data_IF_973802926728
#
_entry.id   IF_973802926728
#
_cell.length_a   1.000
_cell.length_b   1.000
_cell.length_c   1.000
_cell.angle_alpha   90.00
_cell.angle_beta   90.00
_cell.angle_gamma   90.00
#
_symmetry.space_group_name_H-M   'P 1'
#
loop_
_entity.id
_entity.type
_entity.pdbx_description
1 polymer ?
#
# COMPACT_ATOMS: atom_id res chain seq x y z
N UNK A 1 30.31 -13.05 -2.59
CA UNK A 1 30.19 -12.83 -4.18
C UNK A 1 31.24 -13.25 -4.90
N UNK A 2 30.69 -13.43 -6.11
CA UNK A 2 32.14 -13.86 -6.71
C UNK A 2 32.81 -13.29 -8.00
N UNK A 3 31.93 -12.26 -8.35
CA UNK A 3 32.31 -11.32 -9.07
C UNK A 3 31.62 -10.90 -10.48
N UNK A 4 31.00 -11.94 -10.39
CA UNK A 4 29.77 -12.41 -11.88
C UNK A 4 28.90 -11.37 -12.70
N UNK A 5 28.26 -10.74 -11.38
CA UNK A 5 27.29 -9.78 -11.40
C UNK A 5 27.75 -8.36 -11.16
N UNK A 6 27.21 -7.40 -11.97
CA UNK A 6 27.84 -6.20 -11.74
C UNK A 6 26.43 -5.36 -10.84
N UNK A 7 25.32 -5.54 -11.45
CA UNK A 7 23.99 -5.07 -10.96
C UNK A 7 22.74 -6.37 -10.98
N UNK A 8 21.46 -6.13 -9.86
CA UNK A 8 20.65 -6.87 -9.65
C UNK A 8 19.44 -6.02 -9.41
N UNK A 9 18.30 -6.14 -9.22
CA UNK A 9 17.59 -5.49 -8.80
C UNK A 9 15.97 -6.29 -8.72
N UNK A 10 15.00 -6.39 -7.82
CA UNK A 10 13.76 -6.97 -7.36
C UNK A 10 14.60 -8.02 -6.04
N UNK A 11 15.50 -7.34 -5.43
CA UNK A 11 15.72 -8.63 -4.40
C UNK A 11 14.88 -8.23 -3.27
N UNK A 12 14.44 -9.23 -2.72
CA UNK A 12 13.70 -9.08 -1.60
C UNK A 12 14.04 -8.24 -0.31
N UNK A 13 13.39 -8.15 0.67
CA UNK A 13 13.49 -6.87 1.24
C UNK A 13 14.69 -7.52 2.62
N UNK A 14 14.05 -8.93 3.16
CA UNK A 14 14.93 -10.25 3.65
C UNK A 14 16.29 -10.05 3.09
N UNK A 15 16.62 -10.92 1.77
CA UNK A 15 17.92 -10.57 1.47
C UNK A 15 18.50 -9.29 0.93
N UNK A 16 17.98 -8.21 0.87
CA UNK A 16 18.34 -6.85 1.04
C UNK A 16 19.20 -6.50 2.06
N UNK A 17 18.45 -6.11 3.55
CA UNK A 17 18.89 -6.22 4.22
C UNK A 17 20.07 -7.14 4.43
N UNK A 18 19.93 -8.09 4.11
CA UNK A 18 21.75 -9.25 4.73
C UNK A 18 22.66 -8.41 3.47
N UNK A 19 22.33 -8.41 2.20
CA UNK A 19 23.04 -7.80 1.60
C UNK A 19 23.78 -6.34 2.06
N UNK A 20 23.24 -5.25 2.46
CA UNK A 20 24.09 -4.42 3.58
C UNK A 20 25.48 -4.90 4.39
N UNK A 21 25.10 -5.50 4.67
CA UNK A 21 25.89 -6.36 5.47
C UNK A 21 27.82 -7.01 4.55
N UNK A 22 27.24 -7.13 3.13
CA UNK A 22 28.59 -7.29 2.60
C UNK A 22 29.11 -6.10 2.07
N UNK A 23 30.62 -6.16 2.04
CA UNK A 23 31.73 -5.44 1.74
C UNK A 23 31.71 -4.83 0.30
N UNK A 24 31.96 -3.69 -0.16
CA UNK A 24 31.96 -3.61 -1.64
C UNK A 24 30.53 -3.19 -2.19
N UNK A 25 29.44 -3.78 -1.46
CA UNK A 25 27.92 -3.70 -2.15
C UNK A 25 27.34 -2.49 -1.90
N UNK A 26 26.88 -1.88 -2.90
CA UNK A 26 25.98 -0.82 -2.55
C UNK A 26 24.40 -1.24 -2.72
N UNK A 27 23.66 -1.03 -1.31
CA UNK A 27 22.12 -1.23 -1.89
C UNK A 27 21.40 -0.34 -1.85
N UNK A 28 20.92 -0.11 -3.03
CA UNK A 28 19.81 1.16 -2.81
C UNK A 28 18.03 0.63 -2.79
N UNK A 29 17.43 1.27 -2.39
CA UNK A 29 15.86 1.38 -2.44
C UNK A 29 15.06 2.66 -2.55
N UNK A 30 14.62 2.34 -3.60
CA UNK A 30 14.24 3.33 -4.60
C UNK A 30 12.49 3.27 -4.77
N UNK A 31 11.60 4.03 -4.98
CA UNK A 31 10.25 3.90 -4.99
C UNK A 31 10.09 3.98 -6.62
N UNK A 32 9.65 2.61 -7.24
CA UNK A 32 9.32 2.40 -8.63
C UNK A 32 8.34 3.10 -9.28
N UNK A 33 7.87 3.19 -10.54
CA UNK A 33 7.07 3.82 -11.08
C UNK A 33 5.51 2.17 -10.78
N UNK A 34 5.47 1.72 -9.54
CA UNK A 34 4.77 0.62 -9.89
C UNK A 34 3.34 1.15 -8.39
N UNK A 35 1.93 0.57 -9.00
CA UNK A 35 1.24 0.95 -8.02
C UNK A 35 0.54 -0.64 -7.32
N UNK A 36 0.42 -0.89 -6.33
CA UNK A 36 -0.28 -1.96 -5.96
C UNK A 36 -2.06 -1.40 -5.51
N UNK A 37 -2.82 -2.23 -5.94
CA UNK A 37 -4.24 -2.69 -5.26
C UNK A 37 -4.52 -3.45 -4.75
N UNK A 38 -6.00 -3.19 -4.07
CA UNK A 38 -6.50 -4.38 -3.14
C UNK A 38 -8.17 -3.95 -3.99
N UNK A 39 -8.70 -4.83 -4.51
CA UNK A 39 -10.10 -5.30 -5.05
C UNK A 39 -10.92 -5.84 -3.76
N UNK A 40 -11.37 -5.03 -4.04
CA UNK A 40 -12.55 -5.31 -2.38
C UNK A 40 -14.07 -5.95 -3.09
N UNK A 41 -14.20 -6.98 -2.93
CA UNK A 41 -15.80 -7.36 -3.50
C UNK A 41 -17.14 -6.33 -2.71
N UNK A 42 -17.40 -5.17 -3.61
CA UNK A 42 -18.02 -4.04 -3.19
C UNK A 42 -19.21 -4.83 -3.50
N UNK A 43 -19.65 -6.07 -4.48
CA UNK A 43 -21.13 -6.73 -4.93
C UNK A 43 -21.57 -7.52 -3.71
N UNK A 44 -20.63 -7.90 -2.61
CA UNK A 44 -21.03 -8.84 -1.84
C UNK A 44 -21.12 -9.98 -1.89
N UNK A 45 -20.33 -10.77 -2.97
CA UNK A 45 -20.64 -11.88 -4.10
C UNK A 45 -20.17 -13.65 -3.22
N UNK A 46 -18.88 -12.92 -2.33
CA UNK A 46 -18.01 -13.77 -1.45
C UNK A 46 -18.87 -14.23 -0.70
N UNK A 47 -19.85 -13.56 0.07
CA UNK A 47 -20.43 -13.99 0.90
C UNK A 47 -21.78 -13.62 0.89
N UNK A 48 -23.04 -13.88 1.52
CA UNK A 48 -24.44 -13.44 2.03
C UNK A 48 -24.29 -12.24 2.69
N UNK A 49 -23.80 -12.13 4.04
CA UNK A 49 -23.21 -10.57 4.39
C UNK A 49 -22.16 -9.97 4.43
N UNK A 50 -21.82 -10.04 2.99
CA UNK A 50 -20.62 -9.68 3.36
C UNK A 50 -20.11 -8.52 3.80
N UNK A 51 -18.93 -7.73 4.71
CA UNK A 51 -18.75 -6.59 5.41
C UNK A 51 -18.15 -5.80 4.12
N UNK A 52 -17.42 -6.11 2.73
CA UNK A 52 -16.93 -5.08 2.02
C UNK A 52 -18.26 -4.88 1.23
N UNK A 53 -19.76 -5.27 0.94
CA UNK A 53 -20.08 -4.47 0.56
C UNK A 53 -20.74 -3.04 1.13
N UNK A 54 -20.43 -3.06 2.47
CA UNK A 54 -20.40 -1.82 2.74
C UNK A 54 -19.78 -0.39 2.45
N UNK A 55 -19.72 0.40 2.13
CA UNK A 55 -18.74 1.50 1.20
C UNK A 55 -18.09 1.89 2.78
N UNK A 56 -18.56 1.91 3.72
CA UNK A 56 -17.90 2.85 4.87
C UNK A 56 -16.45 1.80 5.75
N UNK A 57 -16.88 0.23 5.28
CA UNK A 57 -16.14 -1.00 5.65
C UNK A 57 -15.19 -0.53 4.66
N UNK A 58 -14.98 -0.59 3.14
CA UNK A 58 -14.28 -0.01 2.30
C UNK A 58 -13.12 1.16 2.39
N UNK A 59 -14.10 1.83 2.77
CA UNK A 59 -13.35 3.50 3.49
C UNK A 59 -12.27 3.43 4.63
N UNK A 60 -12.98 2.57 5.34
CA UNK A 60 -11.91 2.19 6.50
C UNK A 60 -10.60 1.64 6.68
N UNK A 61 -10.23 1.52 5.72
CA UNK A 61 -9.16 0.36 5.57
C UNK A 61 -7.94 1.47 5.09
N UNK A 62 -6.99 0.84 6.71
CA UNK A 62 -5.30 1.69 6.87
C UNK A 62 -4.60 1.34 5.74
N UNK A 63 -4.45 2.72 4.97
CA UNK A 63 -3.20 2.68 4.00
C UNK A 63 -2.09 2.76 4.15
N UNK A 64 -1.92 3.42 5.44
CA UNK A 64 -0.24 3.58 5.75
C UNK A 64 -0.35 2.44 6.69
N UNK A 65 -1.33 1.70 7.58
CA UNK A 65 -0.80 -0.10 7.80
C UNK A 65 -0.35 -0.53 6.78
N UNK A 66 -0.88 -0.71 6.04
CA UNK A 66 -0.73 -1.30 4.28
C UNK A 66 0.40 -1.08 3.94
N UNK A 67 0.81 0.29 3.48
CA UNK A 67 2.51 0.46 2.87
C UNK A 67 3.52 0.11 4.10
N UNK A 68 3.59 0.96 5.09
CA UNK A 68 4.56 0.27 6.30
C UNK A 68 4.53 -1.10 6.60
N UNK A 69 3.70 -2.08 6.44
CA UNK A 69 3.54 -3.13 7.56
C UNK A 69 3.54 -4.16 6.32
N UNK A 70 2.97 -4.23 5.37
CA UNK A 70 2.92 -5.44 4.00
C UNK A 70 4.26 -5.00 3.64
N UNK A 71 4.22 -3.83 2.78
CA UNK A 71 4.92 -3.48 1.47
C UNK A 71 6.33 -2.77 1.79
N UNK A 72 6.80 -2.29 2.64
CA UNK A 72 8.34 -1.53 3.83
C UNK A 72 8.66 -0.78 2.52
N UNK A 73 9.64 -0.10 3.02
CA UNK A 73 10.49 0.26 2.15
C UNK A 73 10.44 1.47 1.49
N UNK A 74 10.20 2.55 0.47
CA UNK A 74 10.13 3.50 0.39
C UNK A 74 8.12 3.65 0.10
N UNK A 75 7.77 2.42 0.12
CA UNK A 75 6.26 2.52 0.03
C UNK A 75 5.73 3.62 0.42
N UNK A 76 4.39 4.04 0.05
CA UNK A 76 4.03 5.03 0.76
C UNK A 76 2.18 5.18 0.33
N UNK A 77 1.58 5.19 1.39
CA UNK A 77 0.19 5.55 0.52
C UNK A 77 0.02 6.42 -0.85
N UNK A 78 -1.00 5.60 -1.21
CA UNK A 78 -1.43 5.90 -2.77
C UNK A 78 -2.87 6.50 -2.48
N UNK A 79 -3.84 8.11 -2.69
CA UNK A 79 -4.69 8.34 -2.51
C UNK A 79 -5.56 8.46 -4.20
N UNK A 80 -4.71 8.64 -5.30
CA UNK A 80 -5.22 8.82 -6.63
C UNK A 80 -4.43 7.07 -7.19
N UNK A 81 -5.01 6.89 -8.25
CA UNK A 81 -4.36 5.30 -9.23
C UNK A 81 -3.29 6.13 -10.03
N UNK A 82 -2.02 6.67 -9.56
CA UNK A 82 -0.72 7.08 -9.95
C UNK A 82 0.37 7.20 -9.43
N UNK A 83 1.35 6.85 -9.96
CA UNK A 83 2.41 7.62 -9.15
C UNK A 83 3.24 8.88 -9.03
N UNK A 84 3.39 9.53 -7.74
CA UNK A 84 3.63 10.83 -7.48
C UNK A 84 4.60 11.38 -8.24
N UNK A 85 5.55 11.05 -8.81
CA UNK A 85 6.33 11.88 -9.89
C UNK A 85 5.96 11.60 -11.99
N UNK A 86 4.69 11.12 -11.79
CA UNK A 86 4.51 10.66 -13.14
C UNK A 86 3.60 12.12 -13.62
N UNK A 87 3.96 12.63 -14.90
CA UNK A 87 3.28 13.51 -15.59
C UNK A 87 1.56 13.44 -15.22
N UNK A 88 1.01 14.31 -14.87
CA UNK A 88 -0.80 14.65 -14.96
C UNK A 88 -1.18 13.69 -13.42
N UNK A 89 -0.23 13.50 -12.39
CA UNK A 89 -0.77 12.89 -11.09
C UNK A 89 -1.05 14.03 -10.46
N UNK A 90 -2.08 13.97 -9.80
CA UNK A 90 -2.89 15.22 -8.92
C UNK A 90 -3.39 14.79 -7.93
N UNK A 91 -2.96 14.47 -6.57
CA UNK A 91 -3.04 13.96 -5.10
C UNK A 91 -4.20 15.08 -4.35
N UNK A 92 -3.70 16.16 -5.20
CA UNK A 92 -4.53 17.26 -4.44
C UNK A 92 -6.56 17.17 -4.16
N UNK A 93 -6.65 16.35 -5.60
CA UNK A 93 -8.37 16.10 -6.11
C UNK A 93 -8.77 14.71 -4.99
N UNK A 94 -7.69 13.90 -4.00
CA UNK A 94 -8.09 12.68 -3.49
C UNK A 94 -8.70 12.97 -2.53
N UNK A 95 -10.20 12.14 -2.68
CA UNK A 95 -10.46 12.32 -0.91
C UNK A 95 -10.03 11.26 0.02
N UNK A 96 -9.30 12.14 1.19
CA UNK A 96 -8.96 11.21 2.03
C UNK A 96 -9.71 10.56 2.77
N UNK A 97 -9.26 9.14 3.60
CA UNK A 97 -10.35 9.50 4.35
C UNK A 97 -9.40 8.42 5.64
N UNK A 98 -9.84 9.69 6.88
CA UNK A 98 -9.22 9.04 8.20
C UNK A 98 -9.67 8.07 9.20
N UNK A 99 -8.90 7.43 9.72
CA UNK A 99 -9.28 6.21 10.53
C UNK A 99 -9.91 6.86 12.11
N UNK A 100 -9.29 8.02 12.66
CA UNK A 100 -10.01 8.37 13.52
C UNK A 100 -11.31 8.90 13.37
N UNK A 101 -11.99 9.96 12.31
CA UNK A 101 -13.28 10.13 11.64
C UNK A 101 -14.14 9.09 11.76
N UNK A 102 -13.73 7.90 11.31
CA UNK A 102 -14.96 6.56 11.08
C UNK A 102 -15.19 5.78 12.14
N UNK A 103 -14.49 5.85 13.31
CA UNK A 103 -15.12 4.96 14.47
C UNK A 103 -15.94 6.01 15.31
N UNK A 104 -16.27 6.90 15.16
CA UNK A 104 -17.13 8.13 15.58
C UNK A 104 -18.15 7.72 15.26
N UNK A 105 -18.42 7.50 13.55
CA UNK A 105 -19.60 7.14 12.49
C UNK A 105 -19.90 6.15 12.87
N UNK A 106 -19.29 4.68 13.63
CA UNK A 106 -19.80 3.42 13.57
C UNK A 106 -20.02 3.42 14.70
N UNK A 107 -20.14 4.01 15.78
CA UNK A 107 -21.21 3.69 17.31
C UNK A 107 -22.20 4.08 17.11
N UNK A 108 -22.58 4.84 15.60
CA UNK A 108 -24.16 5.05 15.45
C UNK A 108 -24.66 3.53 15.22
N UNK A 109 -26.17 3.03 15.74
CA UNK A 109 -26.60 1.58 15.64
C UNK A 109 -27.33 1.78 14.28
N UNK A 110 -26.52 0.74 13.54
CA UNK A 110 -27.38 0.71 12.23
C UNK A 110 -28.52 0.34 12.28
N UNK A 111 -29.44 1.08 11.22
CA UNK A 111 -31.14 0.38 11.28
C UNK A 111 -30.85 -0.98 10.57
N UNK A 112 -31.26 -1.93 10.97
CA UNK A 112 -31.61 -2.86 10.29
C UNK A 112 -32.38 -3.15 8.72
#
# INVERSE_FOLDING_TARGET
MTGGIDWAWQIAPDQAEQLKAVPNLTVKSSGTMRIGFLILDARGTSSQDSPLANLKVRQAINREGLSSQLVGGESKPLYVACYRGQFGCNEMVATKYGITNLFEESLRPFPR
#
